data_IF_632606596057
#
_entry.id   IF_632606596057
#
_cell.length_a   1.000
_cell.length_b   1.000
_cell.length_c   1.000
_cell.angle_alpha   90.00
_cell.angle_beta   90.00
_cell.angle_gamma   90.00
#
_symmetry.space_group_name_H-M   'P 1'
#
loop_
_entity.id
_entity.type
_entity.pdbx_description
1 polymer ?
#
# COMPACT_ATOMS: atom_id res chain seq x y z
N UNK A 1 6.45 7.75 -5.97
CA UNK A 1 6.41 7.62 -4.07
C UNK A 1 4.80 7.73 -3.79
N UNK A 2 3.75 6.70 -3.57
CA UNK A 2 2.55 6.66 -3.00
C UNK A 2 2.27 6.55 -1.26
N UNK A 3 1.95 7.62 -0.86
CA UNK A 3 1.81 8.24 0.71
C UNK A 3 0.54 8.56 0.82
N UNK A 4 0.46 8.78 1.88
CA UNK A 4 -1.45 9.54 2.65
C UNK A 4 -1.59 10.38 2.27
N UNK A 5 -2.63 10.88 1.21
CA UNK A 5 -3.21 12.07 0.51
C UNK A 5 -3.15 11.60 -0.82
N UNK A 6 -2.03 11.01 -1.37
CA UNK A 6 -2.10 10.32 -2.17
C UNK A 6 -3.19 10.06 -3.15
N UNK A 7 -3.15 10.10 -4.71
CA UNK A 7 -4.50 9.74 -5.36
C UNK A 7 -3.93 9.04 -7.00
N UNK A 8 -4.71 8.68 -7.85
CA UNK A 8 -4.75 8.05 -9.06
C UNK A 8 -4.47 6.69 -9.36
N UNK A 9 -3.93 6.35 -10.52
CA UNK A 9 -3.78 4.84 -10.99
C UNK A 9 -2.25 4.07 -10.06
N UNK A 10 -1.36 5.01 -9.64
CA UNK A 10 -0.51 4.57 -8.76
C UNK A 10 -1.30 4.08 -7.32
N UNK A 11 -2.18 4.53 -6.95
CA UNK A 11 -2.81 3.99 -5.55
C UNK A 11 -3.84 2.99 -5.75
N UNK A 12 -4.17 2.71 -7.02
CA UNK A 12 -4.80 1.49 -7.45
C UNK A 12 -4.23 0.63 -7.34
N UNK A 13 -3.20 0.44 -7.95
CA UNK A 13 -2.14 -0.40 -8.08
C UNK A 13 -1.64 -0.81 -6.94
N UNK A 14 -1.40 0.25 -6.01
CA UNK A 14 -0.74 -0.63 -4.65
C UNK A 14 -2.15 -1.00 -3.41
N UNK A 15 -3.48 -0.27 -3.76
CA UNK A 15 -4.39 -0.97 -3.35
C UNK A 15 -4.61 -2.65 -3.30
N UNK A 16 -4.24 -2.96 -4.50
CA UNK A 16 -4.97 -3.88 -5.52
C UNK A 16 -4.17 -4.82 -5.06
N UNK A 17 -2.62 -4.62 -4.79
CA UNK A 17 -1.64 -5.54 -4.26
C UNK A 17 -1.75 -6.03 -2.63
N UNK A 18 -2.07 -4.72 -2.28
CA UNK A 18 -2.52 -5.44 -0.48
C UNK A 18 -3.33 -5.81 -0.27
N UNK A 19 -4.61 -5.69 -1.30
CA UNK A 19 -5.58 -6.94 -1.15
C UNK A 19 -5.25 -8.38 -1.52
N UNK A 20 -4.49 -8.31 -2.77
CA UNK A 20 -3.99 -9.75 -2.85
C UNK A 20 -3.12 -10.30 -1.84
N UNK A 21 -2.38 -9.42 -1.00
CA UNK A 21 -1.51 -9.69 -0.18
C UNK A 21 -2.37 -10.33 1.00
N UNK A 22 -3.63 -9.91 0.94
CA UNK A 22 -4.52 -10.25 2.13
C UNK A 22 -4.32 -9.04 3.43
N UNK A 23 -4.35 -7.94 2.94
CA UNK A 23 -3.95 -7.02 3.79
C UNK A 23 -5.20 -5.97 3.61
N UNK A 24 -5.93 -5.80 4.75
CA UNK A 24 -7.22 -4.85 4.42
C UNK A 24 -6.59 -3.37 4.18
N UNK A 25 -7.19 -3.04 3.69
CA UNK A 25 -7.19 -1.76 3.05
C UNK A 25 -8.59 -0.93 3.19
N UNK A 26 -9.32 -0.92 4.16
CA UNK A 26 -11.09 -0.18 4.76
C UNK A 26 -12.09 -0.33 3.47
N UNK A 27 -13.39 -0.16 3.76
CA UNK A 27 -14.29 0.19 3.71
C UNK A 27 -14.35 0.22 1.80
N UNK A 28 -13.54 1.35 1.59
CA UNK A 28 -13.59 2.12 0.36
C UNK A 28 -12.79 1.60 -1.17
N UNK A 29 -11.98 0.17 -0.42
CA UNK A 29 -11.61 -0.65 -1.31
C UNK A 29 -10.59 0.53 -2.40
N UNK A 30 -10.70 -0.51 -3.84
CA UNK A 30 -9.48 0.13 -4.75
C UNK A 30 -9.98 1.42 -5.49
N UNK A 31 -10.32 2.92 -4.15
CA UNK A 31 -10.96 3.74 -4.96
C UNK A 31 -9.96 4.54 -5.60
N UNK A 32 -8.33 4.28 -5.74
CA UNK A 32 -7.19 5.07 -5.85
C UNK A 32 -7.13 6.24 -5.14
N UNK A 33 -7.53 6.23 -3.93
CA UNK A 33 -7.21 7.83 -2.63
C UNK A 33 -6.82 7.21 -1.66
N UNK A 34 -5.23 7.37 -1.06
CA UNK A 34 -4.19 6.44 -0.46
C UNK A 34 -4.83 7.09 0.95
N UNK A 35 -5.94 7.00 1.44
CA UNK A 35 -6.27 7.28 2.64
C UNK A 35 -5.46 6.47 4.10
N UNK A 36 -5.91 6.86 5.24
CA UNK A 36 -5.74 6.33 6.66
C UNK A 36 -5.20 5.00 6.55
N UNK A 37 -6.51 4.25 5.92
CA UNK A 37 -6.27 2.82 5.78
C UNK A 37 -5.29 1.99 4.93
N UNK A 38 -5.42 2.45 3.91
CA UNK A 38 -4.73 2.22 3.03
C UNK A 38 -2.82 2.52 2.97
N UNK A 39 -2.87 3.51 3.74
CA UNK A 39 -1.40 3.83 4.77
C UNK A 39 -1.31 3.14 5.26
N UNK A 40 -2.31 2.88 6.26
CA UNK A 40 -1.91 1.85 7.81
C UNK A 40 -1.24 0.03 7.11
N UNK A 41 -2.30 0.11 5.91
CA UNK A 41 -1.94 -1.44 5.89
C UNK A 41 -0.52 -1.63 4.77
N UNK A 42 0.11 -0.37 3.92
CA UNK A 42 1.59 -0.14 3.62
C UNK A 42 2.56 -0.09 4.55
N UNK A 43 2.12 0.51 5.94
CA UNK A 43 2.95 0.30 7.00
C UNK A 43 2.96 -1.52 7.35
N UNK A 44 1.42 -1.99 7.19
CA UNK A 44 1.92 -3.50 7.66
C UNK A 44 2.71 -4.51 6.81
N UNK A 45 2.27 -4.49 5.78
CA UNK A 45 2.77 -4.68 4.42
C UNK A 45 4.53 -4.46 4.73
N UNK A 46 4.88 -3.38 5.00
CA UNK A 46 5.82 -3.13 5.27
C UNK A 46 7.03 -3.71 6.57
N UNK A 47 6.34 -3.84 7.30
CA UNK A 47 6.50 -4.46 8.79
C UNK A 47 6.77 -6.25 8.65
N UNK A 48 5.95 -6.80 8.18
CA UNK A 48 5.42 -8.22 7.69
C UNK A 48 6.93 -8.70 6.84
N UNK A 49 7.13 -8.18 5.70
CA UNK A 49 8.56 -7.97 5.09
C UNK A 49 9.82 -7.48 5.16
N UNK A 50 10.01 -6.92 6.45
CA UNK A 50 11.25 -6.74 7.07
C UNK A 50 11.87 -5.20 6.20
N UNK A 51 10.74 -4.26 5.90
CA UNK A 51 10.82 -3.38 5.39
C UNK A 51 10.60 -2.36 6.49
N UNK A 52 11.41 -0.70 6.32
CA UNK A 52 10.82 0.28 7.07
C UNK A 52 9.83 0.60 6.75
N UNK A 53 8.94 0.68 7.73
CA UNK A 53 7.14 0.74 8.13
C UNK A 53 7.30 2.55 8.12
N UNK A 54 7.38 2.95 7.16
CA UNK A 54 7.56 4.44 7.31
C UNK A 54 6.16 4.38 6.30
N UNK A 55 5.07 3.94 6.16
CA UNK A 55 3.18 4.05 5.63
C UNK A 55 3.92 4.49 4.23
N UNK A 56 4.67 4.68 3.45
CA UNK A 56 5.37 4.94 1.87
C UNK A 56 5.37 4.18 1.13
N UNK A 57 4.31 4.03 0.22
CA UNK A 57 4.81 3.42 -0.77
C UNK A 57 5.83 3.52 -1.97
N UNK A 58 7.51 3.64 -1.23
CA UNK A 58 8.06 4.10 -1.93
C UNK A 58 8.71 2.45 -3.75
N UNK A 59 10.24 3.08 -3.65
CA UNK A 59 10.85 1.95 -4.69
C UNK A 59 10.96 0.46 -4.17
N UNK A 60 11.38 0.20 -2.81
CA UNK A 60 10.97 -1.07 -2.38
C UNK A 60 10.23 -1.99 -1.87
N UNK A 61 9.34 -1.08 -1.22
CA UNK A 61 7.52 -1.53 -1.06
C UNK A 61 7.29 -1.57 -2.40
N UNK A 62 7.82 -0.79 -3.35
CA UNK A 62 6.83 -1.45 -4.75
C UNK A 62 7.60 -2.79 -5.35
N UNK A 63 9.06 -2.85 -5.12
CA UNK A 63 9.47 -4.33 -5.62
C UNK A 63 9.37 -5.19 -4.78
N UNK A 64 8.86 -4.63 -3.71
CA UNK A 64 8.39 -6.23 -2.59
C UNK A 64 7.18 -6.81 -3.16
N UNK A 65 6.28 -5.55 -3.58
CA UNK A 65 4.69 -5.91 -3.55
C UNK A 65 4.64 -6.56 -4.83
N UNK A 66 5.61 -6.33 -6.15
CA UNK A 66 5.79 -7.30 -7.33
C UNK A 66 6.16 -8.65 -7.17
N UNK A 67 7.12 -8.86 -6.21
CA UNK A 67 7.36 -10.18 -5.85
C UNK A 67 6.95 -11.36 -4.90
N UNK A 68 5.83 -11.11 -4.59
CA UNK A 68 4.71 -11.91 -4.12
C UNK A 68 3.77 -11.79 -5.04
#
# INVERSE_FOLDING_TARGET
>A
NVKKGSKGNSVRWVQWQLLRCGYDIGDTGIDGDCGTNTAAAIGRFQSANGLAADCICGKDTRAKLRAV
#
